data_IF_629092551652
#
_entry.id   IF_629092551652
#
_cell.length_a   1.000
_cell.length_b   1.000
_cell.length_c   1.000
_cell.angle_alpha   90.00
_cell.angle_beta   90.00
_cell.angle_gamma   90.00
#
_symmetry.space_group_name_H-M   'P 1'
#
loop_
_entity.id
_entity.type
_entity.pdbx_description
1 polymer ?
#
# COMPACT_ATOMS: atom_id res chain seq x y z
N UNK A 1 -24.13 22.20 9.18
CA UNK A 1 -23.43 22.20 7.72
C UNK A 1 -22.28 21.86 8.24
N UNK A 2 -21.46 21.45 7.01
CA UNK A 2 -20.32 20.04 7.06
C UNK A 2 -19.23 21.17 6.70
N UNK A 3 -19.02 22.21 6.18
CA UNK A 3 -18.37 23.01 6.10
C UNK A 3 -17.68 23.89 7.22
N UNK A 4 -18.53 24.29 7.84
CA UNK A 4 -18.75 24.91 9.71
C UNK A 4 -17.96 23.80 10.46
N UNK A 5 -18.46 22.41 10.38
CA UNK A 5 -17.66 21.73 11.07
C UNK A 5 -16.17 21.37 10.79
N UNK A 6 -16.34 20.91 9.46
CA UNK A 6 -14.72 20.86 8.99
C UNK A 6 -13.70 22.13 9.31
N UNK A 7 -14.21 23.41 9.48
CA UNK A 7 -13.06 24.13 9.50
C UNK A 7 -13.11 24.77 10.85
N UNK A 8 -13.77 23.59 11.70
CA UNK A 8 -14.02 23.61 13.44
C UNK A 8 -12.71 22.93 13.64
N UNK A 9 -12.57 21.38 12.94
CA UNK A 9 -12.30 20.23 12.78
C UNK A 9 -10.48 21.06 12.99
N UNK A 10 -10.46 21.41 11.48
CA UNK A 10 -9.30 22.12 11.58
C UNK A 10 -8.57 22.90 12.52
N UNK A 11 -9.65 24.39 13.08
CA UNK A 11 -9.11 25.05 13.79
C UNK A 11 -8.74 24.43 15.41
N UNK A 12 -9.72 23.06 15.66
CA UNK A 12 -8.75 22.74 16.51
C UNK A 12 -7.87 22.35 16.77
N UNK A 13 -7.31 21.12 15.37
CA UNK A 13 -5.83 20.83 15.22
C UNK A 13 -4.91 21.58 15.26
N UNK A 14 -4.76 22.90 15.46
CA UNK A 14 -3.97 24.33 14.73
C UNK A 14 -4.03 24.54 16.23
N UNK A 15 -4.88 24.52 17.02
CA UNK A 15 -4.20 24.40 18.43
C UNK A 15 -4.26 23.43 19.38
N UNK A 16 -3.85 22.10 18.40
CA UNK A 16 -3.75 21.17 19.41
C UNK A 16 -4.72 20.57 20.35
N UNK A 17 -5.81 21.11 20.35
CA UNK A 17 -7.34 20.21 20.20
C UNK A 17 -7.42 18.72 19.91
N UNK A 18 -6.80 17.81 19.57
CA UNK A 18 -6.65 16.78 18.70
C UNK A 18 -7.66 15.71 18.88
N UNK A 19 -8.44 15.59 20.36
CA UNK A 19 -9.73 15.30 21.03
C UNK A 19 -11.41 15.57 20.31
N UNK A 20 -10.79 17.07 20.29
CA UNK A 20 -12.01 17.80 20.14
C UNK A 20 -12.09 17.61 18.62
N UNK A 21 -11.25 17.93 17.81
CA UNK A 21 -10.74 17.62 16.41
C UNK A 21 -11.80 16.10 15.83
N UNK A 22 -10.93 15.41 16.69
CA UNK A 22 -11.67 13.85 16.60
C UNK A 22 -13.25 13.90 15.82
N UNK A 23 -13.77 14.46 17.41
CA UNK A 23 -15.05 14.45 17.57
C UNK A 23 -15.91 15.41 16.52
N UNK A 24 -15.55 16.37 16.33
CA UNK A 24 -16.34 17.19 14.94
C UNK A 24 -16.04 16.58 13.72
N UNK A 25 -14.69 15.96 13.34
CA UNK A 25 -14.61 14.66 12.41
C UNK A 25 -15.92 13.58 12.38
N UNK A 26 -16.08 13.06 13.56
CA UNK A 26 -16.76 11.50 13.86
C UNK A 26 -17.74 12.15 13.50
N UNK A 27 -18.74 13.56 13.78
CA UNK A 27 -20.24 14.25 13.78
C UNK A 27 -19.77 14.26 12.15
N UNK A 28 -18.90 14.94 11.25
CA UNK A 28 -18.90 14.92 9.68
C UNK A 28 -19.74 13.59 9.11
N UNK A 29 -18.80 12.52 9.37
CA UNK A 29 -18.66 11.56 9.08
C UNK A 29 -20.35 10.34 9.53
N UNK A 30 -20.61 10.87 10.26
CA UNK A 30 -22.23 10.59 10.76
C UNK A 30 -22.69 11.03 10.07
N UNK A 31 -22.90 12.84 10.33
CA UNK A 31 -24.11 13.41 9.79
C UNK A 31 -24.05 14.10 8.22
N UNK A 32 -22.84 13.62 7.90
CA UNK A 32 -22.40 14.02 6.53
C UNK A 32 -21.97 13.25 5.69
N UNK A 33 -22.65 12.20 5.57
CA UNK A 33 -21.90 11.01 4.47
C UNK A 33 -21.50 11.28 2.92
N UNK A 34 -21.75 12.44 2.81
CA UNK A 34 -21.81 12.81 0.99
C UNK A 34 -21.25 14.07 1.00
N UNK A 35 -20.30 14.73 1.92
CA UNK A 35 -19.31 15.47 2.20
C UNK A 35 -18.26 15.92 1.27
N UNK A 36 -18.25 16.61 0.77
CA UNK A 36 -16.94 17.26 -0.39
C UNK A 36 -15.92 16.65 0.66
N UNK A 37 -15.39 16.95 1.59
CA UNK A 37 -14.58 16.65 3.18
C UNK A 37 -14.34 15.55 3.17
N UNK A 38 -15.27 14.74 3.09
CA UNK A 38 -15.49 13.31 3.59
C UNK A 38 -14.10 12.25 3.70
N UNK A 39 -13.23 12.41 2.46
CA UNK A 39 -12.85 11.81 2.16
C UNK A 39 -10.74 12.27 2.87
N UNK A 40 -10.90 13.60 2.82
CA UNK A 40 -9.98 13.86 3.72
C UNK A 40 -10.02 13.82 5.14
N UNK A 41 -11.21 14.17 5.60
CA UNK A 41 -11.73 13.68 7.53
C UNK A 41 -11.57 12.53 7.46
N UNK A 42 -11.72 11.32 6.89
CA UNK A 42 -11.27 10.11 6.52
C UNK A 42 -9.92 9.67 6.98
N UNK A 43 -8.93 10.60 6.08
CA UNK A 43 -7.58 9.91 6.29
C UNK A 43 -7.65 10.94 6.90
N UNK A 44 -7.43 12.14 7.94
CA UNK A 44 -7.10 12.54 9.16
C UNK A 44 -7.92 11.24 10.19
N UNK A 45 -8.61 11.16 10.61
CA UNK A 45 -8.99 10.15 10.93
C UNK A 45 -8.41 8.92 11.43
N UNK A 46 -7.83 8.22 10.19
CA UNK A 46 -7.15 7.24 9.87
C UNK A 46 -5.73 7.20 10.28
N UNK A 47 -4.90 8.49 10.16
CA UNK A 47 -3.87 9.20 11.04
C UNK A 47 -3.84 8.93 12.25
N UNK A 48 -5.08 9.50 12.88
CA UNK A 48 -4.90 9.61 14.10
C UNK A 48 -5.38 8.29 14.73
N UNK A 49 -5.71 7.29 14.31
CA UNK A 49 -5.85 5.80 14.81
C UNK A 49 -4.49 5.36 14.66
N UNK A 50 -4.35 5.43 13.26
CA UNK A 50 -2.97 4.63 13.01
C UNK A 50 -1.74 4.74 13.95
N UNK A 51 -1.43 6.16 14.76
CA UNK A 51 -0.73 6.60 15.48
C UNK A 51 -0.50 6.26 16.78
N UNK A 52 -1.96 6.01 17.04
CA UNK A 52 -2.41 5.45 18.70
C UNK A 52 -2.38 4.43 18.50
N UNK A 53 -1.89 3.41 17.57
CA UNK A 53 -2.08 1.74 17.42
C UNK A 53 -3.57 1.72 17.41
N UNK A 54 -4.92 1.62 17.27
CA UNK A 54 -5.68 1.52 17.26
C UNK A 54 -6.15 1.32 15.42
N UNK A 55 -5.60 0.09 15.66
CA UNK A 55 -5.59 -0.34 13.56
C UNK A 55 -6.40 -0.32 13.38
N UNK A 56 -8.02 -1.50 13.65
CA UNK A 56 -8.82 -1.55 13.32
C UNK A 56 -9.93 -0.65 13.19
N UNK A 57 -9.72 0.47 14.10
CA UNK A 57 -10.23 2.22 13.62
C UNK A 57 -9.45 2.88 12.81
N UNK A 58 -8.20 2.64 12.22
CA UNK A 58 -7.79 3.21 11.51
C UNK A 58 -7.92 2.33 10.13
N UNK A 59 -7.81 1.09 10.11
CA UNK A 59 -8.68 0.08 8.82
C UNK A 59 -9.97 0.74 8.36
N UNK A 60 -10.55 0.85 9.13
CA UNK A 60 -12.24 1.38 8.86
C UNK A 60 -12.23 2.88 8.28
N UNK A 61 -11.35 3.62 9.16
CA UNK A 61 -11.24 5.17 8.13
C UNK A 61 -10.58 5.00 6.36
N UNK A 62 -9.19 4.01 6.56
CA UNK A 62 -8.46 4.03 5.46
C UNK A 62 -9.58 3.51 4.20
N UNK A 63 -10.31 2.15 4.90
CA UNK A 63 -11.50 1.40 3.82
C UNK A 63 -11.95 2.51 3.34
N UNK A 64 -12.79 3.23 4.28
CA UNK A 64 -13.98 4.13 3.62
C UNK A 64 -13.81 5.27 2.63
N UNK A 65 -11.95 5.40 2.28
CA UNK A 65 -11.64 6.35 0.76
C UNK A 65 -11.64 5.54 -0.05
N UNK A 66 -10.84 3.84 0.22
CA UNK A 66 -10.58 3.21 -0.62
C UNK A 66 -12.00 2.22 -1.53
N UNK A 67 -12.77 2.74 -0.66
CA UNK A 67 -14.19 2.22 -1.33
C UNK A 67 -15.00 3.48 -2.48
N UNK A 68 -14.50 4.73 -2.52
CA UNK A 68 -14.86 5.58 -3.12
C UNK A 68 -14.06 5.58 -3.94
N UNK A 69 -12.71 4.41 -4.32
CA UNK A 69 -12.24 4.56 -5.16
C UNK A 69 -11.25 5.92 -6.14
N UNK A 70 -10.57 5.63 -7.36
CA UNK A 70 -9.60 6.78 -7.45
C UNK A 70 -9.99 8.02 -7.79
N UNK A 71 -11.60 8.43 -7.73
CA UNK A 71 -11.73 9.50 -7.69
C UNK A 71 -11.08 10.43 -6.72
N UNK A 72 -11.07 10.05 -5.47
CA UNK A 72 -10.39 10.48 -4.26
C UNK A 72 -9.16 11.02 -4.57
N UNK A 73 -8.58 11.85 -4.38
CA UNK A 73 -7.17 12.00 -4.62
C UNK A 73 -6.49 11.31 -3.10
N UNK A 74 -6.67 11.08 -2.05
CA UNK A 74 -6.42 9.96 -1.31
C UNK A 74 -6.49 8.49 -1.73
N UNK A 75 -6.92 8.09 -2.55
CA UNK A 75 -7.32 6.72 -3.09
C UNK A 75 -5.82 6.16 -2.80
N UNK A 76 -4.54 6.45 -3.44
CA UNK A 76 -3.54 5.67 -3.75
C UNK A 76 -2.86 5.50 -1.88
N UNK A 77 -2.70 6.56 -1.27
CA UNK A 77 -2.27 6.55 -0.13
C UNK A 77 -3.17 5.86 0.61
N UNK A 78 -4.10 6.23 0.73
CA UNK A 78 -5.51 5.22 1.37
C UNK A 78 -4.90 3.59 1.62
N UNK A 79 -5.03 2.99 0.21
CA UNK A 79 -4.42 1.75 -0.09
C UNK A 79 -3.24 1.38 0.47
N UNK A 80 -2.20 2.35 1.07
CA UNK A 80 -0.67 2.36 1.17
C UNK A 80 -1.11 1.93 3.10
N UNK A 81 -1.72 2.82 3.20
CA UNK A 81 -1.98 2.63 4.93
C UNK A 81 -3.00 1.75 5.18
N UNK A 82 -4.27 1.38 4.57
CA UNK A 82 -4.72 0.44 4.50
C UNK A 82 -4.04 -0.79 5.00
N UNK A 83 -3.13 -1.43 3.85
CA UNK A 83 -1.98 -1.91 4.05
C UNK A 83 -1.25 -2.21 5.22
N UNK A 84 -0.91 -1.35 5.64
CA UNK A 84 -0.34 -0.96 6.87
C UNK A 84 -1.27 -1.39 7.92
N UNK A 85 -2.02 -0.75 8.27
CA UNK A 85 -3.71 -0.93 9.23
C UNK A 85 -3.55 -2.81 9.17
N UNK A 86 -3.63 -3.58 8.16
CA UNK A 86 -4.21 -4.48 8.08
C UNK A 86 -2.49 -5.38 8.74
N UNK A 87 -1.59 -5.03 7.98
CA UNK A 87 -0.63 -5.34 8.30
C UNK A 87 -0.39 -5.62 9.58
N UNK A 88 -0.13 -4.59 10.59
CA UNK A 88 -0.33 -4.51 12.08
C UNK A 88 -1.25 -4.88 13.05
N UNK A 89 -2.17 -5.41 12.17
CA UNK A 89 -3.47 -6.58 12.84
C UNK A 89 -2.98 -8.41 12.51
N UNK A 90 -1.64 -8.45 11.76
CA UNK A 90 -1.22 -9.66 11.28
C UNK A 90 -2.44 -10.41 10.18
N UNK A 91 -3.21 -9.79 9.12
CA UNK A 91 -4.05 -9.54 8.60
C UNK A 91 -2.87 -9.69 7.08
N UNK A 92 -1.50 -10.90 6.98
CA UNK A 92 -1.02 -10.25 6.00
C UNK A 92 -1.23 -10.24 4.52
N UNK A 93 -2.21 -11.69 4.33
CA UNK A 93 -2.96 -11.86 2.83
C UNK A 93 -3.44 -10.55 2.45
N UNK A 94 -4.01 -10.21 3.30
CA UNK A 94 -5.20 -8.92 3.22
C UNK A 94 -4.09 -7.58 3.10
N UNK A 95 -3.10 -7.60 3.70
CA UNK A 95 -2.57 -6.72 3.90
C UNK A 95 -1.70 -6.37 2.44
N UNK A 96 -1.29 -7.18 2.04
CA UNK A 96 -0.64 -7.81 0.72
C UNK A 96 -1.03 -7.20 -0.78
N UNK A 97 -2.50 -7.75 -0.51
CA UNK A 97 -3.33 -7.30 -1.69
C UNK A 97 -3.60 -5.85 -1.85
N UNK A 98 -3.31 -5.27 -1.07
CA UNK A 98 -3.50 -3.37 -0.64
C UNK A 98 -2.15 -2.94 -1.08
N UNK A 99 -1.23 -3.54 -0.76
CA UNK A 99 0.16 -3.40 -1.29
C UNK A 99 0.30 -3.20 -2.99
N UNK A 100 -0.27 -4.30 -3.50
CA UNK A 100 -0.61 -5.15 -4.80
C UNK A 100 -1.23 -3.57 -5.30
N UNK A 101 -2.61 -3.34 -4.48
CA UNK A 101 -3.10 -2.35 -5.06
C UNK A 101 -2.38 -1.20 -5.23
N UNK A 102 -1.74 -0.56 -4.76
CA UNK A 102 -0.97 0.80 -4.67
C UNK A 102 -0.21 0.12 -6.65
N UNK A 103 0.48 -0.72 -6.64
CA UNK A 103 0.58 -1.10 -7.78
C UNK A 103 0.13 -0.79 -8.96
N UNK A 104 -1.51 -1.89 -8.85
CA UNK A 104 -2.31 -2.09 -9.82
C UNK A 104 -2.36 -0.22 -10.09
N UNK A 105 -2.50 0.55 -9.70
CA UNK A 105 -3.41 1.60 -9.25
C UNK A 105 -2.35 2.55 -10.59
N UNK A 106 -0.70 2.69 -9.95
CA UNK A 106 0.05 3.00 -11.05
C UNK A 106 -0.45 2.83 -12.15
N UNK A 107 -0.20 0.81 -12.74
CA UNK A 107 -0.79 0.75 -14.20
C UNK A 107 -1.61 1.37 -14.74
N UNK A 108 -2.84 1.84 -14.27
CA UNK A 108 -4.07 2.40 -14.31
C UNK A 108 -3.48 3.95 -15.12
N UNK A 109 -2.70 4.62 -14.24
CA UNK A 109 -2.30 6.02 -14.24
C UNK A 109 -1.07 5.93 -15.17
N UNK A 110 -0.74 4.96 -15.79
CA UNK A 110 0.09 4.74 -17.01
C UNK A 110 1.59 4.83 -16.39
N UNK A 111 1.69 4.23 -15.12
CA UNK A 111 3.51 4.71 -14.41
C UNK A 111 4.38 3.68 -15.33
N UNK A 112 5.09 3.84 -15.93
CA UNK A 112 6.11 3.06 -16.50
C UNK A 112 7.38 2.84 -15.64
N UNK A 113 6.87 1.17 -15.20
CA UNK A 113 8.25 0.54 -14.21
C UNK A 113 9.98 0.60 -14.46
N UNK A 114 9.81 0.75 -15.88
CA UNK A 114 11.11 0.36 -16.37
C UNK A 114 11.63 1.79 -16.54
N UNK A 115 10.99 3.06 -16.03
CA UNK A 115 11.82 3.69 -16.45
C UNK A 115 11.91 5.20 -15.34
N UNK A 116 10.35 4.91 -14.33
CA UNK A 116 10.09 5.30 -13.71
C UNK A 116 8.94 6.79 -13.90
N UNK A 117 8.90 7.16 -12.65
CA UNK A 117 8.17 8.55 -12.60
C UNK A 117 9.26 9.60 -12.35
N UNK A 118 8.03 10.93 -11.60
CA UNK A 118 9.10 11.73 -10.84
C UNK A 118 9.77 11.54 -9.40
N UNK A 119 10.13 12.12 -8.82
CA UNK A 119 11.20 11.65 -7.52
C UNK A 119 10.18 10.97 -6.73
N UNK A 120 9.31 11.82 -6.63
CA UNK A 120 8.07 11.48 -5.27
C UNK A 120 7.05 10.28 -6.26
N UNK A 121 7.19 9.60 -7.09
CA UNK A 121 6.75 8.51 -7.53
C UNK A 121 7.82 7.50 -7.70
N UNK A 122 8.47 7.77 -8.03
CA UNK A 122 9.86 6.72 -7.74
C UNK A 122 9.73 5.81 -5.91
N UNK A 123 10.31 7.02 -5.14
CA UNK A 123 10.28 6.84 -3.73
C UNK A 123 9.07 6.02 -3.49
N UNK A 124 7.55 6.95 -3.61
CA UNK A 124 6.41 6.04 -3.40
C UNK A 124 6.41 4.25 -3.78
N UNK A 125 6.78 4.31 -5.24
CA UNK A 125 6.40 2.66 -5.72
C UNK A 125 7.94 2.07 -5.14
N UNK A 126 9.11 2.33 -4.65
CA UNK A 126 9.88 1.86 -4.38
C UNK A 126 9.92 1.24 -2.77
N UNK A 127 9.01 2.50 -2.56
CA UNK A 127 8.73 1.89 -0.40
C UNK A 127 7.72 0.71 -1.01
N UNK A 128 6.69 0.69 -1.88
CA UNK A 128 5.83 -0.35 -2.08
C UNK A 128 6.15 -1.64 -2.24
N UNK A 129 7.49 -1.42 -3.29
CA UNK A 129 8.02 -2.81 -3.73
C UNK A 129 8.72 -3.55 -1.79
N UNK A 130 8.87 -2.58 -1.26
CA UNK A 130 9.99 -2.63 0.02
C UNK A 130 8.94 -3.74 1.00
N UNK A 131 7.83 -2.87 1.06
CA UNK A 131 6.66 -3.24 1.87
C UNK A 131 6.05 -4.60 1.67
N UNK A 132 6.19 -5.17 0.20
CA UNK A 132 5.71 -6.11 -0.64
C UNK A 132 6.36 -7.53 -0.24
N UNK A 133 7.86 -6.90 -0.50
CA UNK A 133 9.12 -7.67 -0.04
C UNK A 133 8.90 -8.24 1.38
N UNK A 134 9.29 -7.74 1.83
CA UNK A 134 9.09 -7.69 3.36
C UNK A 134 7.58 -8.97 3.56
N UNK A 135 6.25 -8.37 3.54
CA UNK A 135 5.70 -9.28 3.05
C UNK A 135 5.49 -11.21 3.15
N UNK A 136 6.06 -11.02 1.62
CA UNK A 136 6.46 -12.18 1.53
C UNK A 136 7.32 -13.44 1.61
N UNK A 137 8.28 -12.40 2.49
CA UNK A 137 9.72 -13.16 2.97
C UNK A 137 9.62 -13.57 4.39
N UNK A 138 8.31 -12.98 4.98
CA UNK A 138 7.73 -13.58 6.22
C UNK A 138 6.80 -14.85 5.89
N UNK A 139 6.05 -13.97 4.64
CA UNK A 139 5.31 -15.92 4.15
C UNK A 139 5.24 -16.91 3.60
N UNK A 140 6.49 -16.89 3.33
CA UNK A 140 7.08 -17.56 2.39
C UNK A 140 7.88 -17.66 1.08
N UNK A 141 8.41 -16.71 1.14
CA UNK A 141 9.38 -16.17 -0.17
C UNK A 141 8.42 -16.66 -1.08
N UNK A 142 9.49 -16.87 -2.67
CA UNK A 142 9.14 -16.60 -3.85
C UNK A 142 8.07 -17.62 -4.31
N UNK A 143 7.82 -18.81 -3.22
CA UNK A 143 6.47 -19.74 -3.57
C UNK A 143 5.56 -19.03 -3.29
N UNK A 144 4.99 -18.04 -2.06
CA UNK A 144 3.78 -17.05 -2.20
C UNK A 144 3.54 -16.48 -3.06
N UNK A 145 4.49 -16.09 -3.66
CA UNK A 145 4.39 -14.67 -4.54
C UNK A 145 4.15 -15.37 -6.44
N UNK A 146 4.22 -16.93 -6.37
CA UNK A 146 3.84 -17.50 -7.29
C UNK A 146 2.06 -17.80 -7.04
N UNK A 147 1.72 -18.18 -5.70
CA UNK A 147 0.74 -18.48 -5.27
C UNK A 147 -0.28 -17.58 -5.33
N UNK A 148 0.09 -16.22 -4.95
CA UNK A 148 -0.81 -14.54 -4.85
C UNK A 148 -0.80 -14.45 -6.37
N UNK A 149 0.19 -15.10 -7.13
CA UNK A 149 -0.06 -13.85 -8.61
C UNK A 149 -0.68 -15.23 -9.68
N UNK A 150 -1.29 -16.42 -9.50
CA UNK A 150 -1.61 -17.55 -9.51
C UNK A 150 -3.10 -17.32 -9.33
N UNK A 151 -3.18 -16.73 -8.10
CA UNK A 151 -4.77 -16.16 -7.76
C UNK A 151 -5.46 -15.23 -8.23
N UNK A 152 -4.68 -14.16 -8.57
CA UNK A 152 -5.16 -12.68 -8.63
C UNK A 152 -4.50 -12.18 -10.17
N UNK A 153 -3.61 -13.33 -10.63
CA UNK A 153 -3.73 -12.76 -12.03
C UNK A 153 -1.86 -12.05 -12.38
N UNK A 154 -1.56 -11.98 -13.60
CA UNK A 154 -0.34 -12.04 -13.92
C UNK A 154 0.01 -10.39 -13.85
N UNK A 155 0.75 -9.83 -13.83
CA UNK A 155 0.90 -8.32 -13.54
C UNK A 155 2.39 -7.63 -14.32
N UNK A 156 2.38 -6.72 -14.72
CA UNK A 156 3.62 -6.27 -16.00
C UNK A 156 5.18 -5.65 -15.07
N UNK A 157 4.55 -5.73 -13.95
CA UNK A 157 5.56 -5.22 -12.51
C UNK A 157 5.85 -6.73 -11.34
N UNK A 158 5.55 -7.88 -12.19
CA UNK A 158 5.81 -8.72 -11.50
C UNK A 158 7.21 -9.11 -11.43
N UNK A 159 7.87 -8.93 -12.38
CA UNK A 159 9.53 -9.04 -12.52
C UNK A 159 9.88 -8.10 -11.46
N UNK A 160 9.73 -6.70 -11.26
CA UNK A 160 10.56 -6.14 -9.92
C UNK A 160 10.01 -6.81 -8.87
N UNK A 161 8.97 -7.30 -8.24
CA UNK A 161 8.70 -7.80 -7.22
C UNK A 161 9.96 -9.12 -7.13
N UNK A 162 9.48 -10.35 -8.03
CA UNK A 162 10.75 -10.85 -7.43
C UNK A 162 12.10 -10.02 -7.35
N UNK A 163 12.38 -9.27 -8.28
CA UNK A 163 13.65 -8.96 -8.48
C UNK A 163 14.22 -7.93 -6.63
N UNK A 164 13.37 -7.15 -6.28
CA UNK A 164 12.94 -6.73 -4.95
C UNK A 164 13.10 -7.92 -4.22
N UNK A 165 12.48 -8.80 -3.74
CA UNK A 165 12.49 -9.74 -2.86
C UNK A 165 13.84 -10.28 -2.77
N UNK A 166 14.32 -10.85 -3.99
CA UNK A 166 15.94 -11.42 -4.19
C UNK A 166 16.75 -10.46 -3.63
N UNK A 167 16.97 -9.20 -3.48
CA UNK A 167 17.52 -8.05 -3.53
C UNK A 167 17.50 -7.86 -1.96
N UNK A 168 16.12 -8.07 -1.30
CA UNK A 168 15.87 -7.76 0.05
C UNK A 168 16.74 -9.15 1.01
N UNK A 169 16.53 -10.02 0.01
CA UNK A 169 17.29 -11.42 0.88
C UNK A 169 18.53 -11.63 0.22
N UNK A 170 19.39 -10.94 -0.46
CA UNK A 170 20.77 -10.45 -0.22
C UNK A 170 21.21 -9.65 0.52
N UNK A 171 20.58 -8.72 0.46
CA UNK A 171 20.88 -7.71 2.26
C UNK A 171 20.86 -8.33 3.32
N UNK A 172 19.93 -8.85 3.91
CA UNK A 172 19.93 -10.04 5.01
C UNK A 172 20.54 -11.52 4.66
N UNK A 173 21.74 -11.29 3.65
CA UNK A 173 22.64 -12.49 3.44
C UNK A 173 22.21 -13.82 3.42
N UNK A 174 20.32 -13.64 3.32
CA UNK A 174 19.67 -14.69 3.11
C UNK A 174 20.08 -15.50 1.33
N UNK A 175 21.20 -15.85 0.90
CA UNK A 175 21.53 -16.16 -0.74
C UNK A 175 20.79 -17.09 -1.39
N UNK A 176 20.29 -18.55 -0.32
CA UNK A 176 19.90 -19.34 -0.75
C UNK A 176 18.16 -18.96 -1.46
N UNK A 177 17.23 -18.17 -0.40
CA UNK A 177 16.31 -17.52 -0.62
C UNK A 177 16.34 -16.16 -1.76
N UNK A 178 17.67 -15.78 -1.99
CA UNK A 178 17.80 -14.51 -2.93
C UNK A 178 17.62 -15.73 -4.30
N UNK A 179 18.77 -16.33 -4.56
CA UNK A 179 18.88 -17.05 -5.67
C UNK A 179 17.21 -18.35 -6.04
N UNK A 180 16.62 -18.37 -5.03
CA UNK A 180 15.46 -19.12 -5.36
C UNK A 180 14.40 -18.22 -5.89
N UNK A 181 14.31 -16.67 -5.50
CA UNK A 181 13.47 -16.07 -6.03
C UNK A 181 13.37 -15.92 -7.73
N UNK A 182 15.16 -15.50 -7.84
CA UNK A 182 15.55 -15.18 -9.25
C UNK A 182 14.89 -16.29 -10.29
N UNK A 183 15.09 -17.74 -10.05
CA UNK A 183 14.94 -18.47 -10.43
C UNK A 183 13.95 -19.02 -10.97
N UNK A 184 12.81 -18.70 -9.66
CA UNK A 184 11.76 -18.68 -9.71
C UNK A 184 10.96 -17.98 -10.96
N UNK A 185 11.30 -16.81 -10.83
CA UNK A 185 10.96 -15.85 -11.96
C UNK A 185 10.96 -16.61 -13.34
N UNK A 186 12.80 -16.77 -13.52
CA UNK A 186 12.91 -17.11 -14.77
C UNK A 186 11.66 -18.70 -15.11
N UNK A 187 12.15 -19.06 -14.49
CA UNK A 187 11.14 -20.61 -14.66
C UNK A 187 9.80 -20.49 -15.33
N UNK A 188 9.02 -19.35 -14.54
CA UNK A 188 7.73 -19.12 -14.78
C UNK A 188 7.75 -18.13 -15.56
N UNK A 189 8.85 -17.37 -16.26
CA UNK A 189 9.03 -16.31 -17.57
C UNK A 189 10.16 -16.67 -18.45
N UNK A 190 10.54 -18.03 -18.89
CA UNK A 190 11.79 -18.08 -19.75
C UNK A 190 11.90 -17.20 -20.71
N UNK A 191 11.11 -17.01 -21.29
CA UNK A 191 11.10 -15.79 -22.53
C UNK A 191 11.72 -13.94 -22.25
N UNK A 192 11.39 -14.00 -21.09
CA UNK A 192 11.15 -12.66 -20.61
C UNK A 192 12.82 -12.10 -20.28
N UNK A 193 12.69 -10.88 -20.96
CA UNK A 193 14.20 -10.24 -21.31
C UNK A 193 15.35 -9.66 -20.22
N UNK A 194 15.11 -10.08 -18.78
CA UNK A 194 15.48 -10.34 -17.75
C UNK A 194 15.92 -11.35 -17.15
N UNK A 195 15.42 -12.33 -18.07
CA UNK A 195 15.58 -13.78 -17.47
C UNK A 195 17.42 -14.90 -17.38
N UNK A 196 17.85 -14.06 -18.60
CA UNK A 196 19.27 -14.19 -18.47
C UNK A 196 20.02 -13.40 -17.07
N UNK A 197 19.95 -11.95 -16.74
CA UNK A 197 20.29 -11.39 -15.71
C UNK A 197 20.16 -12.18 -14.61
N UNK A 198 19.12 -12.58 -14.57
CA UNK A 198 18.46 -13.22 -13.03
C UNK A 198 19.41 -14.54 -13.15
N UNK A 199 19.73 -15.48 -14.28
CA UNK A 199 20.52 -16.90 -14.03
C UNK A 199 22.14 -16.24 -13.56
N UNK A 200 22.12 -15.66 -13.71
CA UNK A 200 23.64 -14.93 -13.31
C UNK A 200 23.84 -14.26 -11.74
N UNK A 201 22.93 -14.03 -11.12
CA UNK A 201 23.00 -13.56 -9.79
C UNK A 201 22.54 -14.70 -9.06
#
# INVERSE_FOLDING_TARGET
NDQVLYNMSRAYEEVGRVEEAMAVMTRIVKEYPRSKYLDEVQFRRGEYFFTRKKYIDAEEAYKSIVDLGPVSTYYEIALYKLGWSLYKQELYDEAQARFVGVLDYRVTTGYDFDKGGSDIERKRVDDTFRVISLGFSNTGGPNTVVDFFSKHGKRPYEVNIYSNLGDHYLEKRRYADAAASYQTFVKRNPLHRIAPDFDMR
#
